data_IF_022840084718
#
_entry.id   IF_022840084718
#
_cell.length_a   1.000
_cell.length_b   1.000
_cell.length_c   1.000
_cell.angle_alpha   90.00
_cell.angle_beta   90.00
_cell.angle_gamma   90.00
#
_symmetry.space_group_name_H-M   'P 1'
#
loop_
_entity.id
_entity.type
_entity.pdbx_description
1 polymer ?
#
# COMPACT_ATOMS: atom_id res chain seq x y z
N UNK A 1 11.31 11.86 -2.60
CA UNK A 1 11.17 10.26 -2.86
C UNK A 1 10.61 9.71 -2.41
N UNK A 2 10.04 8.48 -3.13
CA UNK A 2 9.16 7.64 -2.17
C UNK A 2 10.18 6.85 -1.26
N UNK A 3 10.03 6.82 -0.09
CA UNK A 3 10.29 5.84 0.86
C UNK A 3 10.02 4.61 0.87
N UNK A 4 11.05 4.06 1.34
CA UNK A 4 10.63 2.30 1.42
C UNK A 4 11.36 1.92 3.12
N UNK A 5 10.47 0.97 3.56
CA UNK A 5 11.16 -0.01 4.94
C UNK A 5 12.23 -0.44 4.45
N UNK A 6 13.02 -0.54 5.62
CA UNK A 6 13.73 -1.90 5.69
C UNK A 6 13.68 -2.96 5.53
N UNK A 7 12.62 -3.58 5.72
CA UNK A 7 11.93 -4.88 5.77
C UNK A 7 11.42 -4.99 4.66
N UNK A 8 10.77 -4.25 3.65
CA UNK A 8 10.47 -4.32 2.22
C UNK A 8 11.51 -4.38 1.31
N UNK A 9 13.09 -4.56 1.49
CA UNK A 9 14.07 -5.02 0.61
C UNK A 9 14.65 -6.50 0.85
N UNK A 10 14.25 -6.82 2.11
CA UNK A 10 14.19 -8.33 2.46
C UNK A 10 13.09 -9.14 2.68
N UNK A 11 13.51 -10.07 1.56
CA UNK A 11 12.43 -11.05 1.55
C UNK A 11 12.36 -12.61 2.26
N UNK A 12 13.04 -12.04 3.77
CA UNK A 12 13.96 -13.30 4.24
C UNK A 12 13.00 -13.33 5.52
N UNK A 13 12.60 -14.23 5.62
CA UNK A 13 11.36 -14.97 6.72
C UNK A 13 10.31 -15.86 5.97
N UNK A 14 9.75 -16.44 7.70
CA UNK A 14 8.50 -17.72 7.44
C UNK A 14 7.54 -15.99 7.20
N UNK A 15 6.27 -16.54 5.94
CA UNK A 15 5.26 -15.79 6.18
C UNK A 15 3.81 -16.31 5.86
N UNK A 16 3.39 -15.82 7.18
CA UNK A 16 1.58 -16.37 6.80
C UNK A 16 0.96 -16.38 5.05
N UNK A 17 1.12 -17.45 4.85
CA UNK A 17 0.49 -17.24 3.34
C UNK A 17 -1.47 -17.42 3.67
N UNK A 18 -1.92 -16.90 2.94
CA UNK A 18 -3.26 -16.31 2.44
C UNK A 18 -3.61 -17.69 2.29
N UNK A 19 -5.11 -18.24 2.63
CA UNK A 19 -5.72 -19.19 1.97
C UNK A 19 -6.20 -18.80 0.55
N UNK A 20 -6.05 -19.72 -0.68
CA UNK A 20 -6.42 -19.58 -1.49
C UNK A 20 -8.27 -19.80 -1.58
N UNK A 21 -8.72 -18.68 -2.27
CA UNK A 21 -10.06 -18.97 -2.69
C UNK A 21 -10.47 -19.17 -4.16
N UNK A 22 -11.88 -19.44 -4.79
CA UNK A 22 -12.51 -19.52 -6.23
C UNK A 22 -11.53 -17.96 -7.63
N UNK A 23 -11.59 -17.24 -6.41
CA UNK A 23 -11.58 -15.93 -6.69
C UNK A 23 -10.20 -15.18 -6.66
N UNK A 24 -9.55 -15.79 -5.27
CA UNK A 24 -8.23 -15.14 -5.34
C UNK A 24 -7.37 -15.83 -5.27
N UNK A 25 -6.92 -16.60 -6.14
CA UNK A 25 -5.91 -18.06 -6.38
C UNK A 25 -4.12 -17.75 -6.08
N UNK A 26 -3.99 -16.29 -4.89
CA UNK A 26 -2.65 -16.17 -4.87
C UNK A 26 -2.43 -15.16 -6.20
N UNK A 27 -1.06 -14.82 -6.26
CA UNK A 27 -0.15 -13.56 -7.08
C UNK A 27 0.70 -14.28 -7.96
N UNK A 28 1.10 -15.73 -8.23
CA UNK A 28 2.27 -16.38 -8.34
C UNK A 28 1.30 -17.63 -8.74
N UNK A 29 1.89 -18.44 -10.01
CA UNK A 29 0.95 -19.62 -10.54
C UNK A 29 2.15 -20.83 -10.15
N UNK A 30 1.45 -21.82 -10.39
CA UNK A 30 2.21 -23.05 -10.17
C UNK A 30 3.68 -23.46 -10.55
N UNK A 31 3.82 -22.37 -11.83
CA UNK A 31 4.83 -22.44 -13.13
C UNK A 31 5.84 -21.43 -12.42
N UNK A 32 5.55 -20.88 -11.62
CA UNK A 32 6.68 -19.58 -10.55
C UNK A 32 6.12 -18.27 -11.57
N UNK A 33 5.24 -18.25 -12.58
CA UNK A 33 5.16 -17.39 -13.32
C UNK A 33 4.16 -16.15 -12.46
N UNK A 34 4.29 -15.12 -13.35
CA UNK A 34 3.61 -13.88 -12.55
C UNK A 34 2.59 -12.92 -13.65
N UNK A 35 1.54 -13.30 -13.65
CA UNK A 35 0.62 -13.13 -15.10
C UNK A 35 -0.08 -11.57 -14.45
N UNK A 36 0.22 -10.79 -15.69
CA UNK A 36 -0.34 -9.33 -15.64
C UNK A 36 -1.46 -9.61 -14.93
N UNK A 37 -1.53 -8.64 -14.22
CA UNK A 37 -3.21 -8.69 -13.35
C UNK A 37 -4.00 -7.51 -13.72
N UNK A 38 -5.35 -7.45 -14.04
CA UNK A 38 -6.27 -6.03 -14.03
C UNK A 38 -5.99 -5.14 -13.03
N UNK A 39 -5.42 -3.80 -13.47
CA UNK A 39 -5.44 -2.89 -12.83
C UNK A 39 -6.93 -2.20 -12.50
N UNK A 40 -7.82 -3.11 -11.51
CA UNK A 40 -9.10 -2.61 -11.46
C UNK A 40 -9.28 -0.92 -10.87
N UNK A 41 -10.04 -0.28 -11.19
CA UNK A 41 -10.22 0.94 -10.93
C UNK A 41 -10.13 1.77 -9.52
N UNK A 42 -10.55 0.63 -8.38
CA UNK A 42 -9.91 1.07 -7.37
C UNK A 42 -8.39 0.84 -6.64
N UNK A 43 -7.93 2.45 -6.25
CA UNK A 43 -6.61 2.40 -6.18
C UNK A 43 -5.86 1.58 -5.16
N UNK A 44 -6.45 0.96 -4.22
CA UNK A 44 -6.05 -0.03 -3.39
C UNK A 44 -5.70 -1.76 -3.69
N UNK A 45 -6.81 -1.94 -4.51
CA UNK A 45 -6.65 -3.20 -5.60
C UNK A 45 -5.56 -3.47 -6.84
N UNK A 46 -5.08 -2.09 -7.41
CA UNK A 46 -4.52 -1.59 -8.08
C UNK A 46 -3.11 -1.88 -7.70
N UNK A 47 -2.57 -1.24 -6.49
CA UNK A 47 -1.71 -1.50 -5.56
C UNK A 47 -1.05 -2.57 -4.82
N UNK A 48 -2.34 -3.17 -4.51
CA UNK A 48 -1.97 -4.91 -4.07
C UNK A 48 -1.60 -5.81 -5.55
N UNK A 49 -2.00 -5.37 -6.50
CA UNK A 49 -1.40 -6.44 -7.38
C UNK A 49 0.32 -6.18 -7.76
N UNK A 50 1.05 -5.31 -6.98
CA UNK A 50 2.39 -5.73 -7.46
C UNK A 50 3.06 -5.71 -6.30
N UNK A 51 3.20 -7.12 -6.79
CA UNK A 51 4.23 -7.85 -6.04
C UNK A 51 5.37 -7.69 -6.09
N UNK A 52 5.84 -7.68 -4.75
CA UNK A 52 7.55 -7.45 -4.42
C UNK A 52 7.89 -5.62 -4.97
N UNK A 53 8.77 -5.16 -4.47
CA UNK A 53 9.41 -3.70 -4.10
C UNK A 53 9.83 -3.58 -5.64
N UNK A 54 10.32 -4.40 -6.47
CA UNK A 54 10.97 -3.92 -7.89
C UNK A 54 9.40 -3.70 -8.92
N UNK A 55 8.13 -4.26 -8.49
CA UNK A 55 7.32 -4.18 -9.30
C UNK A 55 6.54 -2.83 -8.88
N UNK A 56 6.09 -3.18 -7.27
CA UNK A 56 5.53 -1.67 -6.40
C UNK A 56 6.26 -0.41 -6.89
N UNK A 57 7.75 -0.35 -7.47
CA UNK A 57 8.48 1.04 -7.43
C UNK A 57 7.85 1.14 -9.09
N UNK A 58 7.33 0.29 -9.80
CA UNK A 58 7.04 0.37 -11.49
C UNK A 58 5.50 0.80 -11.12
N UNK A 59 4.48 0.07 -10.65
CA UNK A 59 3.47 0.27 -10.76
C UNK A 59 3.03 2.03 -10.01
N UNK A 60 3.49 2.18 -9.03
CA UNK A 60 3.65 3.63 -8.42
C UNK A 60 4.33 4.38 -9.61
N UNK A 61 4.97 4.36 -9.92
CA UNK A 61 5.99 5.31 -10.93
C UNK A 61 4.60 5.25 -12.39
N UNK A 62 3.77 4.43 -13.17
CA UNK A 62 3.07 4.17 -13.92
C UNK A 62 1.26 4.73 -13.25
N UNK A 63 1.73 4.88 -11.99
CA UNK A 63 0.16 5.14 -11.47
C UNK A 63 0.24 7.00 -11.35
N UNK A 64 1.29 7.31 -10.77
CA UNK A 64 1.94 8.97 -10.71
C UNK A 64 1.64 9.09 -12.19
N UNK A 65 2.09 8.76 -13.12
CA UNK A 65 2.25 9.36 -14.65
C UNK A 65 0.51 9.26 -15.26
N UNK A 66 0.04 7.89 -14.80
CA UNK A 66 -1.59 7.79 -15.22
C UNK A 66 -1.97 9.44 -14.46
N UNK A 67 -2.06 9.73 -13.57
CA UNK A 67 -2.74 10.73 -12.58
C UNK A 67 -2.58 12.27 -13.45
N UNK A 68 -1.16 12.35 -14.02
CA UNK A 68 -0.63 13.29 -14.68
C UNK A 68 -1.26 13.53 -15.63
N UNK A 69 -1.40 12.09 -16.63
CA UNK A 69 -2.02 12.00 -17.91
C UNK A 69 -3.10 12.52 -18.21
N UNK A 70 -4.15 11.98 -17.03
CA UNK A 70 -5.65 12.16 -17.19
C UNK A 70 -6.23 13.17 -16.12
N UNK A 71 -5.12 14.03 -15.31
CA UNK A 71 -5.57 15.26 -14.84
C UNK A 71 -4.66 16.31 -15.00
N UNK A 72 -3.71 16.15 -15.90
CA UNK A 72 -3.17 16.92 -16.61
C UNK A 72 -1.90 17.85 -15.31
N UNK A 73 -0.79 18.51 -15.79
CA UNK A 73 -0.18 18.94 -14.80
C UNK A 73 0.00 19.89 -13.30
N UNK A 74 0.09 19.92 -12.76
CA UNK A 74 -0.02 21.35 -11.48
C UNK A 74 0.08 22.32 -12.72
N UNK A 75 -0.79 23.02 -12.15
CA UNK A 75 -1.39 24.47 -12.61
C UNK A 75 -1.55 25.40 -11.42
N UNK A 76 -0.49 25.75 -10.51
CA UNK A 76 -1.37 26.46 -8.87
C UNK A 76 -2.10 27.55 -8.47
N UNK A 77 -2.23 28.04 -10.09
CA UNK A 77 -2.55 29.54 -10.37
C UNK A 77 -3.99 29.09 -10.08
N UNK A 78 -4.31 28.05 -10.76
CA UNK A 78 -6.23 27.59 -11.53
C UNK A 78 -6.71 26.50 -10.46
N UNK A 79 -5.51 25.52 -10.41
CA UNK A 79 -5.31 24.09 -9.44
C UNK A 79 -5.03 23.68 -8.96
N UNK A 80 -4.97 22.78 -8.06
CA UNK A 80 -4.09 21.72 -6.98
C UNK A 80 -3.62 20.78 -7.87
N UNK A 81 -2.03 20.43 -7.24
CA UNK A 81 -1.76 19.39 -7.73
C UNK A 81 -2.64 17.78 -7.72
N UNK A 82 -2.72 17.57 -8.78
CA UNK A 82 -3.79 16.17 -8.96
C UNK A 82 -3.55 15.04 -7.90
N UNK A 83 -1.86 14.87 -7.56
CA UNK A 83 -1.62 14.21 -6.42
C UNK A 83 -1.20 15.11 -5.46
N UNK A 84 -2.09 14.32 -4.45
CA UNK A 84 -1.31 14.73 -2.74
C UNK A 84 -0.71 14.79 -2.15
N UNK A 85 0.76 16.01 -3.03
CA UNK A 85 1.64 15.80 -2.73
C UNK A 85 2.63 15.70 -1.36
N UNK A 86 1.92 15.87 0.14
CA UNK A 86 1.87 15.69 1.46
C UNK A 86 1.76 14.13 1.43
N UNK A 87 0.88 13.71 0.77
CA UNK A 87 0.81 11.80 1.54
C UNK A 87 1.85 11.39 0.61
N UNK A 88 2.04 12.01 -0.53
CA UNK A 88 3.23 11.15 -1.28
C UNK A 88 4.73 11.15 -0.59
N UNK A 89 4.57 12.46 -0.10
CA UNK A 89 6.02 12.85 1.01
C UNK A 89 6.30 11.91 2.73
N UNK A 90 4.92 11.46 3.02
CA UNK A 90 4.84 10.65 4.15
C UNK A 90 4.44 9.55 3.62
N UNK A 91 4.70 9.31 2.66
CA UNK A 91 4.44 7.02 2.46
C UNK A 91 5.88 6.45 2.42
N UNK A 92 5.87 5.85 3.21
CA UNK A 92 6.75 4.60 3.48
C UNK A 92 6.37 3.82 2.98
N UNK A 93 6.61 2.57 1.46
CA UNK A 93 6.49 1.68 1.16
C UNK A 93 6.94 0.89 2.10
N UNK A 94 6.20 -0.43 2.68
CA UNK A 94 6.88 -1.49 3.18
C UNK A 94 5.43 -2.53 3.31
N UNK A 95 5.37 -3.82 4.23
CA UNK A 95 4.63 -4.78 4.41
C UNK A 95 3.49 -4.78 5.02
N UNK A 96 4.25 -3.58 6.33
CA UNK A 96 3.54 -3.19 7.72
C UNK A 96 3.17 -1.64 7.10
N UNK A 97 1.66 -1.68 7.08
CA UNK A 97 1.15 -0.27 6.53
C UNK A 97 -0.11 0.11 7.45
N UNK A 98 0.09 1.52 7.67
CA UNK A 98 -1.54 2.01 8.40
C UNK A 98 -2.60 2.37 7.26
N UNK A 99 -3.39 1.27 6.89
CA UNK A 99 -4.48 1.88 5.97
C UNK A 99 -6.03 2.39 6.85
N UNK A 100 -6.68 3.34 6.47
CA UNK A 100 -7.65 3.17 7.21
C UNK A 100 -7.83 3.42 8.65
N UNK A 101 -6.29 4.05 9.29
CA UNK A 101 -6.45 3.87 10.86
C UNK A 101 -6.41 2.47 11.17
N UNK A 102 -6.44 1.74 10.68
CA UNK A 102 -5.49 0.34 11.21
C UNK A 102 -4.34 0.10 10.69
N UNK A 103 -3.31 -1.05 11.34
CA UNK A 103 -2.05 -1.51 11.46
C UNK A 103 -2.43 -2.81 10.29
N UNK A 104 -2.38 -3.17 9.35
CA UNK A 104 -2.11 -4.19 8.20
C UNK A 104 -0.78 -4.15 8.24
N UNK A 105 -0.39 -5.68 8.43
CA UNK A 105 0.50 -6.32 8.37
C UNK A 105 0.47 -7.38 7.41
N UNK A 106 0.98 -7.59 5.92
CA UNK A 106 0.71 -8.42 5.11
C UNK A 106 2.18 -9.41 5.35
N UNK A 107 2.89 -9.69 5.85
CA UNK A 107 3.66 -10.63 5.97
C UNK A 107 2.86 -12.08 7.37
N UNK A 108 2.75 -11.05 8.08
CA UNK A 108 1.69 -12.13 9.55
C UNK A 108 0.37 -12.11 9.32
N UNK A 109 -0.36 -11.49 7.71
CA UNK A 109 -1.57 -11.66 7.79
C UNK A 109 -2.71 -11.13 9.13
N UNK A 110 -1.81 -10.17 9.93
CA UNK A 110 -2.72 -9.10 11.09
C UNK A 110 -2.98 -7.96 10.66
N UNK A 111 -3.75 -7.35 11.58
CA UNK A 111 -4.59 -6.29 11.36
C UNK A 111 -5.00 -5.94 12.73
N UNK A 112 -4.24 -4.71 12.90
CA UNK A 112 -4.40 -4.39 14.53
C UNK A 112 -4.54 -2.74 14.81
N UNK A 113 -4.66 -2.64 15.81
CA UNK A 113 -5.23 -0.97 16.29
C UNK A 113 -3.91 -0.65 16.55
N UNK A 114 -4.00 0.72 16.18
CA UNK A 114 -2.48 1.53 16.22
C UNK A 114 -2.28 1.84 17.68
N UNK A 115 -1.20 1.10 18.23
CA UNK A 115 -0.71 1.51 19.75
C UNK A 115 -1.31 3.14 20.20
N UNK A 116 -1.13 3.88 19.46
CA UNK A 116 -1.24 5.34 19.67
C UNK A 116 -2.96 5.57 19.87
N UNK A 117 -3.44 4.98 19.05
CA UNK A 117 -4.93 5.09 19.53
C UNK A 117 -5.37 4.34 20.84
N UNK A 118 -4.80 3.37 21.04
CA UNK A 118 -5.24 2.44 22.19
C UNK A 118 -5.08 3.79 23.32
N UNK A 119 -3.77 3.93 23.16
CA UNK A 119 -2.95 4.92 24.73
C UNK A 119 -3.99 5.82 25.09
N UNK A 120 -4.26 6.96 23.64
CA UNK A 120 -5.54 8.12 23.59
C UNK A 120 -6.78 7.47 24.12
N UNK A 121 -7.39 6.30 23.61
CA UNK A 121 -8.88 5.66 24.33
C UNK A 121 -8.51 5.79 26.15
N UNK A 122 -7.15 4.71 25.93
CA UNK A 122 -7.08 4.56 27.52
C UNK A 122 -7.23 5.99 28.74
N UNK A 123 -6.46 7.10 28.07
CA UNK A 123 -6.62 8.32 28.90
C UNK A 123 -7.47 8.89 28.93
N UNK A 124 -8.48 8.48 28.04
CA UNK A 124 -9.43 9.04 27.79
C UNK A 124 -10.69 8.67 28.91
N UNK A 125 -10.49 7.32 29.45
CA UNK A 125 -11.44 6.47 29.80
C UNK A 125 -10.62 6.46 31.65
N UNK A 126 -9.44 6.74 31.54
CA UNK A 126 -9.16 7.23 33.07
C UNK A 126 -9.54 8.89 33.16
N UNK A 127 -9.79 9.60 32.53
CA UNK A 127 -10.14 10.93 33.10
C UNK A 127 -11.99 10.88 33.34
N UNK A 128 -12.32 10.05 33.29
CA UNK A 128 -13.71 9.16 33.67
C UNK A 128 -13.81 9.63 35.49
#
# INVERSE_FOLDING_TARGET
MIDWSADAKNNTGSFTKAAPCSINRGSVDSDGSKPPRPARMYVDDAMLAAIGAHRMRLTLAAMIEAIFVVMGKEDLQYRQCPLAMDKRQSLVVGPRQTMLGLIVDTRSMTVGIPPEYIDEVITLLDLT
#
